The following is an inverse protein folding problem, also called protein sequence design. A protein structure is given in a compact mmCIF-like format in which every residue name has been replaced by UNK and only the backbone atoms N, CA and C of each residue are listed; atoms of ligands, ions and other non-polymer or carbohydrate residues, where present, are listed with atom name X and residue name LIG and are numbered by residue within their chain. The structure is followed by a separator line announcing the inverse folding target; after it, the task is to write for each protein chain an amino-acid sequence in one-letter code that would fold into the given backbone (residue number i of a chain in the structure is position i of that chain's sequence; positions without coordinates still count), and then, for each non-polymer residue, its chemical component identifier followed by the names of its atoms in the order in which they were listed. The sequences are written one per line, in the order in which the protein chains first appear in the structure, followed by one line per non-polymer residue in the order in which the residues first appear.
data_IF_705427644075
#
_entry.id   IF_705427644075
#
_cell.length_a   1.000
_cell.length_b   1.000
_cell.length_c   1.000
_cell.angle_alpha   90.00
_cell.angle_beta   90.00
_cell.angle_gamma   90.00
#
_symmetry.space_group_name_H-M   'P 1'
#
loop_
_entity.id
_entity.type
_entity.pdbx_description
1 polymer ?
#
# COMPACT_ATOMS: atom_id res chain seq x y z
N UNK A 1 26.96 -17.59 3.87
CA UNK A 1 27.28 -17.81 2.47
C UNK A 1 28.50 -17.76 2.22
N UNK A 2 29.34 -18.56 1.49
CA UNK A 2 30.92 -18.65 0.83
C UNK A 2 31.46 -17.53 0.00
N UNK A 3 32.50 -17.28 0.08
CA UNK A 3 33.41 -16.03 -0.25
C UNK A 3 32.65 -16.24 -1.84
N UNK A 4 32.76 -17.20 -2.63
CA UNK A 4 32.70 -17.27 -4.06
C UNK A 4 31.04 -17.23 -4.60
N UNK A 5 30.10 -16.93 -3.73
CA UNK A 5 29.17 -16.57 -4.27
C UNK A 5 28.57 -14.57 -3.83
N UNK A 6 29.69 -14.20 -3.64
CA UNK A 6 29.49 -12.45 -3.11
C UNK A 6 28.96 -11.54 -4.64
N UNK A 7 29.31 -12.20 -5.52
CA UNK A 7 28.82 -11.72 -6.96
C UNK A 7 27.03 -12.09 -7.16
N UNK A 8 26.96 -13.09 -6.85
CA UNK A 8 25.26 -13.89 -6.80
C UNK A 8 24.60 -12.76 -6.06
N UNK A 9 24.93 -12.71 -4.36
CA UNK A 9 24.51 -11.67 -3.92
C UNK A 9 24.16 -10.62 -4.25
N UNK A 10 24.79 -9.77 -4.95
CA UNK A 10 25.24 -8.49 -5.75
C UNK A 10 24.06 -8.59 -6.80
N UNK A 11 24.37 -9.53 -7.67
CA UNK A 11 23.04 -9.29 -8.56
C UNK A 11 21.57 -9.60 -8.22
N UNK A 12 21.53 -10.62 -6.79
CA UNK A 12 20.15 -10.63 -6.27
C UNK A 12 19.50 -9.50 -5.34
N UNK A 13 20.33 -8.76 -4.88
CA UNK A 13 20.31 -7.31 -4.53
C UNK A 13 19.57 -6.33 -5.17
N UNK A 14 20.57 -6.04 -6.36
CA UNK A 14 20.42 -5.62 -7.99
C UNK A 14 18.80 -6.11 -8.26
N UNK A 15 18.71 -6.92 -8.44
CA UNK A 15 17.72 -7.73 -9.30
C UNK A 15 15.91 -7.56 -8.60
N UNK A 16 16.44 -7.77 -7.10
CA UNK A 16 15.42 -7.57 -5.66
C UNK A 16 15.40 -5.91 -6.05
N UNK A 17 16.07 -4.90 -6.25
CA UNK A 17 15.79 -3.69 -6.14
C UNK A 17 15.02 -3.34 -7.57
N UNK A 18 15.09 -3.43 -8.20
CA UNK A 18 14.61 -3.37 -9.62
C UNK A 18 13.42 -3.92 -9.56
N UNK A 19 12.74 -5.22 -9.26
CA UNK A 19 11.73 -5.83 -9.49
C UNK A 19 11.00 -5.18 -8.35
N UNK A 20 10.95 -4.39 -6.93
CA UNK A 20 10.53 -3.51 -6.57
C UNK A 20 10.16 -2.07 -7.13
N UNK A 21 10.61 -1.49 -8.09
CA UNK A 21 10.19 -0.39 -8.51
C UNK A 21 9.73 -0.59 -10.01
N UNK A 22 9.58 -1.97 -10.72
CA UNK A 22 9.47 -2.57 -11.73
C UNK A 22 8.02 -2.76 -11.61
N UNK A 23 7.49 -3.42 -10.31
CA UNK A 23 6.15 -4.53 -10.67
C UNK A 23 5.83 -3.88 -8.98
N UNK A 24 6.38 -3.85 -7.90
CA UNK A 24 5.84 -3.37 -6.73
C UNK A 24 5.62 -1.77 -6.53
N UNK A 25 6.07 -1.33 -6.66
CA UNK A 25 5.81 0.32 -6.90
C UNK A 25 6.02 1.19 -7.86
N UNK A 26 4.93 0.26 -9.05
CA UNK A 26 4.44 0.49 -10.21
C UNK A 26 3.28 1.24 -10.25
N UNK A 27 3.16 2.27 -10.85
CA UNK A 27 1.89 3.62 -10.93
C UNK A 27 0.82 3.06 -10.45
N UNK A 28 0.62 1.88 -11.73
CA UNK A 28 -0.58 1.29 -11.41
C UNK A 28 -0.78 0.03 -10.25
N UNK A 29 -0.16 -0.34 -9.71
CA UNK A 29 0.11 -1.04 -8.31
C UNK A 29 -0.72 -0.47 -7.57
N UNK A 30 0.43 0.98 -6.84
CA UNK A 30 0.25 1.80 -5.71
C UNK A 30 -0.88 2.59 -5.98
N UNK A 31 -1.51 2.97 -7.29
CA UNK A 31 -3.03 4.01 -7.46
C UNK A 31 -4.09 2.33 -7.13
N UNK A 32 -4.16 1.16 -7.28
CA UNK A 32 -4.95 0.28 -7.08
C UNK A 32 -4.88 -0.21 -5.22
N UNK A 33 -3.73 -0.62 -4.86
CA UNK A 33 -3.60 -0.17 -3.34
C UNK A 33 -4.13 1.14 -2.94
N UNK A 34 -3.77 2.22 -3.11
CA UNK A 34 -4.42 3.52 -2.66
C UNK A 34 -6.00 3.57 -2.66
N UNK A 35 -6.60 3.48 -3.50
CA UNK A 35 -7.45 3.31 -3.76
C UNK A 35 -8.29 2.22 -3.07
N UNK A 36 -7.75 0.99 -2.99
CA UNK A 36 -8.42 -0.21 -2.05
C UNK A 36 -8.57 0.15 -0.43
N UNK A 37 -7.19 0.89 0.32
CA UNK A 37 -7.29 1.00 1.01
C UNK A 37 -8.20 2.18 1.86
N UNK A 38 -8.65 3.73 0.37
CA UNK A 38 -9.53 4.44 0.68
C UNK A 38 -10.87 3.99 0.41
N UNK A 39 -10.93 2.58 0.07
CA UNK A 39 -12.40 2.23 0.32
C UNK A 39 -12.91 0.99 1.09
N UNK A 40 -11.49 0.62 2.12
CA UNK A 40 -12.13 0.08 2.74
C UNK A 40 -12.48 1.20 4.32
N UNK A 41 -11.27 2.19 4.36
CA UNK A 41 -11.71 3.75 4.97
C UNK A 41 -12.90 4.02 5.06
N UNK A 42 -13.73 4.30 3.58
CA UNK A 42 -15.09 4.67 3.84
C UNK A 42 -15.72 3.64 3.97
N UNK A 43 -15.61 2.81 3.76
CA UNK A 43 -16.60 1.60 4.37
C UNK A 43 -16.67 1.63 5.75
N UNK A 44 -14.95 1.92 6.75
CA UNK A 44 -15.76 1.90 7.95
C UNK A 44 -15.83 3.16 8.92
N UNK A 45 -16.11 4.51 8.05
CA UNK A 45 -16.52 5.87 7.66
C UNK A 45 -18.11 5.84 8.25
N UNK A 46 -18.60 4.93 6.73
CA UNK A 46 -20.20 4.92 6.97
C UNK A 46 -20.33 3.93 8.20
N UNK A 47 -19.74 2.56 8.91
CA UNK A 47 -20.05 2.16 9.67
C UNK A 47 -19.99 2.73 11.34
N UNK A 48 -19.19 3.72 11.26
CA UNK A 48 -19.10 4.62 12.29
C UNK A 48 -20.13 5.78 12.67
N UNK A 49 -20.57 6.44 10.79
CA UNK A 49 -22.07 7.07 11.15
C UNK A 49 -23.01 6.54 11.07
N UNK A 50 -23.23 5.25 11.09
CA UNK A 50 -24.09 4.53 11.33
C UNK A 50 -25.27 3.81 10.30
N UNK A 51 -24.22 3.59 9.13
CA UNK A 51 -24.78 3.53 8.10
C UNK A 51 -24.15 2.02 7.60
N UNK A 52 -25.11 1.34 7.19
CA UNK A 52 -25.13 -0.62 7.06
C UNK A 52 -24.33 -0.69 5.75
N UNK A 53 -23.22 -1.17 6.06
CA UNK A 53 -22.36 -1.63 5.10
C UNK A 53 -22.34 -3.05 4.87
N UNK A 54 -22.98 -3.62 3.94
CA UNK A 54 -22.58 -5.26 3.89
C UNK A 54 -21.57 -5.77 3.31
N UNK A 55 -20.88 -7.00 4.18
CA UNK A 55 -19.98 -7.68 3.68
C UNK A 55 -19.78 -9.42 4.43
N UNK A 56 -18.98 -9.76 3.71
CA UNK A 56 -18.54 -11.18 4.52
C UNK A 56 -18.50 -11.02 6.24
N UNK A 57 -18.49 -12.18 6.81
CA UNK A 57 -18.85 -12.49 8.67
C UNK A 57 -17.13 -11.91 9.02
N UNK A 58 -15.92 -12.40 8.30
CA UNK A 58 -14.92 -11.76 8.62
C UNK A 58 -14.36 -10.26 8.37
N UNK A 59 -14.57 -10.00 7.22
CA UNK A 59 -14.48 -8.66 7.26
C UNK A 59 -15.33 -7.65 7.92
N UNK A 60 -16.95 -7.78 8.20
CA UNK A 60 -18.17 -7.53 8.90
C UNK A 60 -17.48 -7.60 10.37
N UNK A 61 -16.72 -7.62 10.77
CA UNK A 61 -15.79 -8.19 11.99
C UNK A 61 -14.90 -6.92 12.33
N UNK A 62 -14.22 -7.00 11.52
CA UNK A 62 -13.45 -5.74 11.66
C UNK A 62 -13.98 -4.56 11.30
N UNK A 63 -14.93 -4.21 10.22
CA UNK A 63 -15.89 -3.27 9.85
C UNK A 63 -16.71 -2.41 11.04
N UNK A 64 -16.77 -3.52 11.76
CA UNK A 64 -18.47 -3.07 13.01
C UNK A 64 -17.33 -3.30 14.40
N UNK A 65 -16.59 -3.47 14.43
CA UNK A 65 -15.61 -3.10 15.70
C UNK A 65 -14.35 -2.29 15.42
N UNK A 66 -13.88 -1.84 16.27
CA UNK A 66 -12.72 -1.42 16.43
C UNK A 66 -11.65 -1.79 17.92
N UNK A 67 -10.89 -3.01 17.33
CA UNK A 67 -10.06 -4.07 18.70
C UNK A 67 -9.04 -3.18 19.07
N UNK A 68 -9.03 -2.61 20.26
CA UNK A 68 -8.07 -2.79 21.10
C UNK A 68 -6.93 -3.57 20.78
N UNK A 69 -5.40 -3.31 21.75
CA UNK A 69 -4.73 -4.23 21.93
C UNK A 69 -4.96 -5.29 23.20
N UNK A 70 -5.75 -4.40 24.32
CA UNK A 70 -6.48 -5.15 25.14
C UNK A 70 -7.62 -6.22 24.88
N UNK A 71 -8.12 -5.43 23.93
CA UNK A 71 -9.53 -6.81 23.27
C UNK A 71 -8.80 -7.94 22.55
N UNK A 72 -7.33 -8.03 21.61
CA UNK A 72 -6.99 -8.97 21.52
C UNK A 72 -6.26 -9.41 22.24
N UNK A 73 -5.81 -9.41 23.49
CA UNK A 73 -5.27 -9.88 24.67
C UNK A 73 -6.24 -10.65 25.63
N UNK A 74 -7.57 -10.32 26.19
CA UNK A 74 -9.02 -10.73 26.62
C UNK A 74 -9.17 -12.01 25.95
N UNK A 75 -9.36 -11.15 24.73
CA UNK A 75 -10.96 -12.58 23.39
C UNK A 75 -9.68 -13.14 22.49
N UNK A 76 -8.89 -13.57 22.90
CA UNK A 76 -7.60 -13.70 21.70
C UNK A 76 -7.70 -14.66 20.71
N UNK A 77 -8.92 -15.44 21.22
CA UNK A 77 -9.29 -16.73 20.20
C UNK A 77 -10.18 -16.30 19.03
N UNK A 78 -11.21 -15.52 19.52
CA UNK A 78 -12.20 -15.03 18.89
C UNK A 78 -11.87 -14.46 17.41
N UNK A 79 -10.68 -12.80 18.43
CA UNK A 79 -9.99 -12.47 17.60
C UNK A 79 -9.22 -12.47 16.40
N UNK A 80 -8.52 -13.64 16.88
CA UNK A 80 -7.51 -14.75 15.92
C UNK A 80 -8.18 -15.37 15.04
N UNK A 81 -9.70 -15.97 15.15
CA UNK A 81 -10.48 -17.01 14.33
C UNK A 81 -11.07 -16.00 13.44
N UNK A 82 -11.35 -14.76 13.68
CA UNK A 82 -11.74 -13.91 12.66
C UNK A 82 -10.87 -13.46 11.44
N UNK A 83 -9.50 -13.14 12.29
CA UNK A 83 -8.62 -12.43 11.52
C UNK A 83 -8.18 -13.84 10.38
N UNK A 84 -7.47 -14.80 11.40
CA UNK A 84 -7.14 -16.38 10.35
C UNK A 84 -8.02 -16.85 9.33
N UNK A 85 -9.27 -16.21 9.48
CA UNK A 85 -10.51 -16.73 8.59
C UNK A 85 -11.00 -15.35 7.15
N UNK A 86 -10.06 -14.33 7.48
CA UNK A 86 -9.92 -13.30 6.87
C UNK A 86 -8.99 -13.20 5.47
N UNK A 87 -9.91 -13.36 4.13
CA UNK A 87 -8.83 -13.55 3.00
C UNK A 87 -9.31 -12.44 2.16
N UNK A 88 -8.20 -12.38 0.61
CA UNK A 88 -8.90 -11.59 -0.54
C UNK A 88 -10.25 -11.68 -0.81
N UNK A 89 -10.94 -13.24 -1.14
CA UNK A 89 -12.30 -13.48 -1.28
C UNK A 89 -13.45 -12.90 -0.68
N UNK A 90 -13.28 -12.17 0.98
CA UNK A 90 -13.82 -11.44 1.92
C UNK A 90 -13.99 -10.14 1.31
N UNK A 91 -12.83 -9.88 0.87
CA UNK A 91 -12.72 -8.43 0.65
C UNK A 91 -13.16 -7.86 -1.04
N UNK A 92 -12.69 -8.62 -2.04
CA UNK A 92 -13.29 -8.84 -2.96
C UNK A 92 -14.74 -9.02 -3.43
N UNK A 93 -15.46 -9.61 -2.57
CA UNK A 93 -17.03 -9.82 -2.25
C UNK A 93 -17.86 -8.79 -1.90
N UNK A 94 -17.07 -8.18 -0.76
CA UNK A 94 -17.35 -7.15 0.02
C UNK A 94 -17.11 -5.98 -1.44
N UNK A 95 -16.23 -5.35 -1.82
CA UNK A 95 -16.11 -4.32 -3.20
C UNK A 95 -17.15 -5.39 -3.70
N UNK A 96 -17.49 -6.04 -4.51
CA UNK A 96 -18.37 -6.54 -5.52
C UNK A 96 -20.06 -5.95 -5.21
N UNK A 97 -20.21 -5.83 -3.89
CA UNK A 97 -21.48 -5.63 -3.13
C UNK A 97 -22.01 -4.28 -3.13
N UNK A 98 -20.80 -3.18 -2.87
CA UNK A 98 -20.60 -1.84 -3.06
C UNK A 98 -20.61 -1.33 -3.92
N UNK A 99 -20.49 -2.12 -4.73
CA UNK A 99 -20.79 -1.09 -6.89
C UNK A 99 -22.21 -0.74 -6.16
N UNK A 100 -23.07 -1.25 -5.96
CA UNK A 100 -24.79 -0.35 -5.75
C UNK A 100 -25.08 -0.34 -4.06
N UNK A 101 -24.06 0.40 -3.50
CA UNK A 101 -23.81 0.97 -2.64
C UNK A 101 -24.73 2.20 -2.79
N UNK A 102 -25.37 2.82 -1.65
CA UNK A 102 -25.73 4.35 -2.21
C UNK A 102 -25.24 5.27 -1.68
N UNK A 103 -23.95 5.21 -1.12
CA UNK A 103 -23.04 5.88 -0.87
C UNK A 103 -22.24 6.35 -1.96
N UNK A 104 -21.76 7.30 -2.70
CA UNK A 104 -21.06 7.62 -3.90
C UNK A 104 -20.33 7.58 -3.78
N UNK A 105 -19.40 7.62 -2.83
CA UNK A 105 -17.50 7.56 -2.62
C UNK A 105 -17.11 6.19 -2.76
N UNK A 106 -17.89 5.11 -1.60
CA UNK A 106 -17.86 4.09 -1.85
C UNK A 106 -18.17 3.29 -3.17
N UNK A 107 -19.38 3.08 -3.37
CA UNK A 107 -19.99 3.12 -4.94
C UNK A 107 -18.75 3.41 -5.81
N UNK A 108 -18.27 4.11 -6.25
CA UNK A 108 -17.39 4.88 -7.39
C UNK A 108 -16.36 4.02 -6.94
N UNK A 109 -15.73 4.04 -6.08
CA UNK A 109 -14.30 3.29 -5.94
C UNK A 109 -14.76 1.77 -6.02
N UNK A 110 -15.31 1.07 -5.76
CA UNK A 110 -16.05 0.08 -5.56
C UNK A 110 -15.77 -0.16 -7.41
N UNK A 111 -16.31 -0.04 -7.76
CA UNK A 111 -16.92 0.18 -9.50
C UNK A 111 -15.83 0.37 -9.93
N UNK A 112 -14.59 0.93 -9.84
CA UNK A 112 -13.42 1.54 -10.32
C UNK A 112 -12.57 0.82 -9.98
N UNK A 113 -11.98 -0.15 -9.25
CA UNK A 113 -11.32 -1.38 -8.58
C UNK A 113 -12.00 -2.22 -9.39
N UNK A 114 -13.37 -2.76 -9.28
CA UNK A 114 -13.74 -4.26 -10.08
C UNK A 114 -13.06 -3.78 -11.78
N UNK A 115 -13.81 -2.74 -12.35
CA UNK A 115 -13.69 -2.35 -13.84
C UNK A 115 -12.39 -2.13 -13.90
N UNK A 116 -11.41 -2.13 -13.61
CA UNK A 116 -10.16 -1.27 -13.63
C UNK A 116 -9.78 -0.41 -13.74
N UNK A 117 -10.82 0.53 -13.77
CA UNK A 117 -10.70 2.39 -14.29
C UNK A 117 -9.64 2.77 -13.38
N UNK A 118 -8.72 2.72 -12.89
CA UNK A 118 -7.57 3.04 -11.69
C UNK A 118 -7.85 4.84 -11.95
N UNK A 119 -7.40 5.03 -10.93
CA UNK A 119 -6.75 6.60 -11.02
C UNK A 119 -5.37 6.74 -11.42
N UNK A 120 -5.03 8.30 -11.70
CA UNK A 120 -3.87 8.57 -12.38
C UNK A 120 -3.03 8.28 -11.17
N UNK A 121 -2.16 7.81 -11.27
CA UNK A 121 -0.80 8.56 -10.42
C UNK A 121 0.44 9.31 -11.01
N UNK A 122 0.73 9.99 -10.13
CA UNK A 122 1.85 11.19 -10.62
C UNK A 122 3.26 10.49 -9.40
N UNK A 123 4.01 10.26 -9.80
CA UNK A 123 5.65 10.30 -9.16
C UNK A 123 6.46 11.86 -9.46
N UNK A 124 7.21 12.07 -7.92
CA UNK A 124 8.30 13.17 -7.98
C UNK A 124 8.88 12.84 -6.90
N UNK A 125 10.25 13.32 -7.26
CA UNK A 125 11.32 12.78 -6.64
C UNK A 125 11.19 13.87 -4.91
N UNK A 126 10.60 14.98 -5.53
CA UNK A 126 10.27 16.15 -4.66
C UNK A 126 8.78 16.12 -4.04
N UNK A 127 8.18 16.95 -2.90
CA UNK A 127 7.13 16.81 -2.39
C UNK A 127 6.24 17.64 -3.41
N UNK A 128 5.10 17.20 -3.83
CA UNK A 128 4.36 18.54 -4.52
C UNK A 128 3.99 19.30 -3.87
N UNK A 129 3.94 20.64 -4.88
CA UNK A 129 3.70 21.97 -4.12
C UNK A 129 2.41 21.71 -3.52
N UNK A 130 1.94 22.73 -2.52
CA UNK A 130 0.62 22.69 -1.92
C UNK A 130 -0.64 23.76 -2.68
N UNK A 131 0.50 24.87 -3.95
CA UNK A 131 -0.63 25.21 -5.14
C UNK A 131 -0.88 24.78 -5.99
N UNK A 132 0.04 23.45 -6.27
CA UNK A 132 -0.55 21.75 -7.24
C UNK A 132 -1.50 21.27 -6.33
N UNK A 133 -1.57 20.74 -5.48
CA UNK A 133 -2.62 20.13 -5.09
C UNK A 133 -3.69 20.64 -4.85
N UNK A 134 -3.68 22.16 -4.29
CA UNK A 134 -5.10 23.20 -4.61
C UNK A 134 -5.25 23.27 -5.77
N UNK A 135 -4.85 23.11 -6.94
CA UNK A 135 -5.12 23.36 -8.61
C UNK A 135 -6.11 22.02 -8.60
N UNK A 136 -5.56 20.94 -8.37
CA UNK A 136 -5.97 19.13 -8.52
C UNK A 136 -7.19 19.76 -7.86
N UNK A 137 -7.38 19.74 -6.68
CA UNK A 137 -8.44 19.96 -5.85
C UNK A 137 -10.00 20.56 -6.44
N UNK A 138 -9.64 21.90 -6.53
CA UNK A 138 -9.98 23.18 -7.52
C UNK A 138 -10.78 21.74 -8.72
N UNK A 139 -10.17 21.17 -9.61
CA UNK A 139 -10.56 20.54 -10.41
C UNK A 139 -11.53 19.38 -10.16
N UNK A 140 -11.58 18.74 -8.77
CA UNK A 140 -12.37 17.66 -8.77
C UNK A 140 -13.33 18.28 -8.61
N UNK A 141 -12.97 19.64 -7.67
CA UNK A 141 -15.02 20.33 -7.06
C UNK A 141 -15.70 20.64 -8.22
N UNK A 142 -15.33 20.79 -9.56
CA UNK A 142 -15.97 20.53 -10.07
C UNK A 142 -16.73 19.90 -11.11
N UNK A 143 -16.06 18.73 -10.60
CA UNK A 143 -16.58 17.32 -11.10
C UNK A 143 -17.28 16.49 -10.17
N UNK A 144 -16.98 16.55 -8.73
CA UNK A 144 -17.52 15.53 -8.10
C UNK A 144 -17.98 16.44 -6.94
N UNK A 145 -19.03 15.57 -5.63
CA UNK A 145 -19.45 16.02 -4.97
C UNK A 145 -18.47 16.41 -3.99
N UNK A 146 -18.41 17.79 -3.01
CA UNK A 146 -17.33 18.32 -2.31
C UNK A 146 -16.90 17.39 -1.20
N UNK A 147 -17.49 16.66 -0.43
CA UNK A 147 -17.50 15.43 -0.05
C UNK A 147 -16.27 14.30 -0.35
N UNK A 148 -16.43 13.83 -1.23
CA UNK A 148 -16.12 13.05 -2.14
C UNK A 148 -14.48 13.13 -2.47
N UNK A 149 -14.28 14.77 -2.50
CA UNK A 149 -12.56 15.11 -3.01
C UNK A 149 -12.08 14.99 -1.89
N UNK A 150 -11.89 14.66 -0.71
CA UNK A 150 -11.15 14.23 -0.02
C UNK A 150 -10.42 12.82 0.04
N UNK A 151 -11.48 12.15 -0.42
CA UNK A 151 -10.98 11.03 -0.63
C UNK A 151 -10.53 10.17 -2.40
N UNK A 152 -10.48 11.00 -2.79
CA UNK A 152 -10.28 11.04 -4.16
C UNK A 152 -8.84 11.80 -4.74
N UNK A 153 -8.48 12.96 -3.91
CA UNK A 153 -7.59 12.94 -3.92
C UNK A 153 -6.25 12.98 -3.04
N UNK A 154 -5.44 12.09 -3.36
CA UNK A 154 -4.43 11.19 -2.02
C UNK A 154 -2.64 11.52 -2.44
N UNK A 155 -2.11 12.03 -1.61
CA UNK A 155 -0.68 12.49 -1.38
C UNK A 155 0.04 11.73 -0.22
N UNK A 156 1.02 11.22 -0.57
CA UNK A 156 1.60 9.84 0.04
C UNK A 156 3.02 10.57 -0.50
N UNK A 157 3.92 9.06 -0.04
CA UNK A 157 5.36 8.40 -0.14
C UNK A 157 5.53 7.35 0.15
N UNK A 158 6.59 6.70 -1.05
CA UNK A 158 6.90 5.35 -1.40
C UNK A 158 8.47 5.62 -0.59
N UNK A 159 9.19 4.66 -0.14
CA UNK A 159 10.40 4.53 0.41
C UNK A 159 11.01 3.13 0.22
N UNK A 160 11.65 3.03 -1.00
CA UNK A 160 12.79 1.35 -1.07
C UNK A 160 13.80 1.61 -0.65
N UNK A 161 14.49 1.13 0.45
CA UNK A 161 15.56 0.44 0.75
C UNK A 161 16.00 -1.49 -0.20
N UNK A 162 17.28 -1.14 -0.84
CA UNK A 162 17.97 -2.29 -1.21
C UNK A 162 18.23 -3.31 -0.60
N UNK A 163 18.65 -2.87 0.57
CA UNK A 163 19.28 -3.32 1.36
C UNK A 163 19.60 -2.94 2.93
N UNK A 164 19.36 -3.66 4.25
CA UNK A 164 19.66 -2.38 5.68
C UNK A 164 20.66 -3.37 6.18
N UNK A 165 21.44 -2.44 6.34
CA UNK A 165 22.89 -3.05 7.20
C UNK A 165 22.59 -3.58 8.55
N UNK A 166 21.42 -2.88 8.72
CA UNK A 166 21.21 -2.18 10.86
C UNK A 166 20.65 -3.52 11.71
N UNK A 167 20.48 -4.62 11.00
CA UNK A 167 20.08 -5.70 11.48
C UNK A 167 19.55 -7.10 10.57
N UNK A 168 20.78 -8.25 10.65
CA UNK A 168 20.76 -9.33 9.72
C UNK A 168 21.41 -8.94 8.64
N UNK A 169 22.29 -8.89 8.80
CA UNK A 169 23.06 -8.48 7.57
C UNK A 169 23.96 -9.95 7.22
N UNK A 170 23.86 -9.87 6.22
CA UNK A 170 24.25 -11.09 5.38
C UNK A 170 25.91 -11.55 5.64
N UNK A 171 26.08 -12.53 6.25
CA UNK A 171 27.29 -12.79 6.84
C UNK A 171 27.58 -13.69 5.92
N UNK A 172 29.68 -13.57 5.63
CA UNK A 172 30.11 -14.14 4.53
C UNK A 172 30.89 -15.07 5.07
N UNK A 173 31.22 -15.95 4.71
CA UNK A 173 32.61 -16.99 5.20
C UNK A 173 33.44 -16.79 3.96
N UNK A 174 34.92 -16.66 4.27
CA UNK A 174 35.65 -16.56 3.66
C UNK A 174 36.56 -17.47 3.87
N UNK A 175 38.09 -18.10 2.60
CA UNK A 175 38.47 -19.05 2.58
C UNK A 175 39.34 -19.20 3.89
N UNK A 176 39.89 -18.16 4.75
CA UNK A 176 40.43 -18.23 5.86
C UNK A 176 39.69 -18.77 6.90
N UNK A 177 38.50 -19.05 7.19
CA UNK A 177 37.86 -19.04 7.72
C UNK A 177 37.13 -17.96 8.71
N UNK A 178 37.34 -16.58 8.54
CA UNK A 178 36.43 -15.31 8.64
C UNK A 178 35.33 -15.47 8.08
N UNK A 179 34.71 -14.92 9.24
CA UNK A 179 33.25 -14.56 8.99
C UNK A 179 32.88 -13.17 9.03
N UNK A 180 32.74 -12.50 7.33
CA UNK A 180 32.89 -11.03 7.78
C UNK A 180 31.44 -10.49 7.03
N UNK A 181 30.52 -9.25 7.55
CA UNK A 181 29.45 -8.89 6.90
C UNK A 181 29.77 -8.16 5.23
N UNK A 182 28.63 -8.95 4.78
CA UNK A 182 28.83 -8.34 3.16
C UNK A 182 29.15 -7.28 2.78
N UNK A 183 28.93 -6.13 3.71
CA UNK A 183 29.05 -4.59 2.87
C UNK A 183 30.69 -4.49 3.26
N UNK A 184 30.91 -5.12 3.80
CA UNK A 184 33.07 -4.89 4.10
C UNK A 184 33.58 -5.72 3.06
N UNK A 185 32.92 -7.00 2.66
CA UNK A 185 33.59 -7.75 0.99
C UNK A 185 33.08 -7.69 -0.10
N UNK A 186 32.30 -6.88 -0.36
CA UNK A 186 31.36 -6.72 -1.34
C UNK A 186 32.44 -5.47 -2.16
N UNK A 187 32.76 -5.41 -3.48
CA UNK A 187 33.37 -4.74 -4.36
C UNK A 187 32.38 -3.75 -5.34
N UNK A 188 31.29 -3.96 -5.01
CA UNK A 188 30.22 -2.45 -5.56
C UNK A 188 29.24 -2.39 -4.21
N UNK A 189 29.75 -1.14 -3.66
CA UNK A 189 28.54 -0.55 -2.56
C UNK A 189 27.43 -0.30 -2.78
N UNK A 190 26.35 -1.17 -2.99
CA UNK A 190 25.50 -1.34 -3.18
C UNK A 190 25.21 -0.39 -2.34
N UNK A 191 24.90 1.17 -1.91
CA UNK A 191 24.83 1.74 -0.58
C UNK A 191 23.47 1.77 -0.09
N UNK A 192 23.16 1.39 0.43
CA UNK A 192 21.54 1.52 1.40
C UNK A 192 21.15 2.57 0.71
N UNK A 193 20.72 3.29 -0.36
CA UNK A 193 20.65 4.73 -0.62
C UNK A 193 18.61 4.01 -0.87
N UNK A 194 18.31 4.31 0.46
CA UNK A 194 17.00 4.75 0.44
C UNK A 194 16.29 5.84 -0.87
N UNK A 195 15.46 5.07 -1.87
CA UNK A 195 15.07 5.77 -2.78
C UNK A 195 13.49 6.37 -1.65
N UNK A 196 13.08 7.70 -1.99
CA UNK A 196 11.78 7.92 -1.50
C UNK A 196 11.04 8.62 -3.06
N UNK A 197 10.11 8.41 -2.66
CA UNK A 197 9.34 8.92 -4.01
C UNK A 197 7.82 9.67 -4.21
N UNK A 198 7.65 10.73 -3.47
CA UNK A 198 6.05 11.24 -3.40
C UNK A 198 5.07 10.78 -4.70
N UNK A 199 4.41 10.44 -4.35
CA UNK A 199 2.62 10.43 -5.27
C UNK A 199 1.40 11.34 -5.05
N UNK A 200 1.00 11.41 -6.21
CA UNK A 200 -0.08 12.42 -5.74
C UNK A 200 -1.26 11.20 -6.57
N UNK A 201 -1.82 10.95 -6.32
CA UNK A 201 -3.53 10.06 -7.01
C UNK A 201 -4.66 10.72 -6.61
N UNK A 202 -5.10 10.35 -7.58
CA UNK A 202 -6.38 11.32 -7.97
C UNK A 202 -7.31 10.67 -9.37
N UNK A 203 -8.58 10.86 -10.16
CA UNK A 203 -9.46 10.86 -11.23
C UNK A 203 -8.42 11.12 -12.00
N UNK A 204 -8.60 10.57 -12.84
CA UNK A 204 -7.94 10.81 -14.26
C UNK A 204 -9.61 12.20 -15.10
N UNK A 205 -9.55 13.33 -15.60
CA UNK A 205 -10.38 13.82 -16.10
C UNK A 205 -10.59 13.11 -16.94
N UNK A 206 -12.00 12.38 -16.92
CA UNK A 206 -12.74 11.94 -17.99
C UNK A 206 -12.66 12.66 -19.67
N UNK A 207 -11.99 12.16 -20.92
CA UNK A 207 -11.72 12.44 -22.18
C UNK A 207 -12.52 12.40 -22.56
#
# INVERSE_FOLDING_TARGET
VEEKGIYSIEKFLVARRLMYWQVYLHKTVVAAEQMLVRTMQRAKDLVQAGVTVPAPENLSFFLYNNPSADDFRQRREEWIGYFAGLDDYDVMSAIKSWMRHDDFVLREFSERLINRRLFKLEFSNEPFSDAYVAKISQQLKSVYPEAAVPYFLLAGKESNSAYTTFKDEIKMLMKNGQVLPWSQVSDHSVQPASVTKYYLVYPKADA
#
